data_IF_363441356097
#
_entry.id   IF_363441356097
#
_cell.length_a   1.000
_cell.length_b   1.000
_cell.length_c   1.000
_cell.angle_alpha   90.00
_cell.angle_beta   90.00
_cell.angle_gamma   90.00
#
_symmetry.space_group_name_H-M   'P 1'
#
loop_
_entity.id
_entity.type
_entity.pdbx_description
1 polymer ?
#
# COMPACT_ATOMS: atom_id res chain seq x y z
N UNK A 1 19.44 -8.48 -10.09
CA UNK A 1 18.84 -8.52 -9.31
C UNK A 1 17.40 -9.02 -9.85
N UNK A 2 17.23 -8.80 -11.18
CA UNK A 2 16.02 -8.86 -11.46
C UNK A 2 16.24 -10.35 -12.06
N UNK A 3 17.17 -10.88 -12.55
CA UNK A 3 17.13 -11.85 -12.76
C UNK A 3 17.10 -13.22 -11.76
N UNK A 4 17.70 -13.25 -10.10
CA UNK A 4 17.04 -13.63 -9.32
C UNK A 4 15.54 -13.56 -9.24
N UNK A 5 15.06 -12.63 -9.81
CA UNK A 5 13.95 -12.78 -9.65
C UNK A 5 12.91 -13.44 -10.46
N UNK A 6 13.22 -12.85 -11.66
CA UNK A 6 12.98 -13.82 -12.74
C UNK A 6 13.20 -15.76 -12.47
N UNK A 7 14.29 -16.04 -12.28
CA UNK A 7 14.85 -17.51 -11.99
C UNK A 7 13.38 -17.71 -10.79
N UNK A 8 13.61 -17.22 -9.72
CA UNK A 8 12.50 -17.81 -8.85
C UNK A 8 10.81 -17.49 -9.40
N UNK A 9 10.66 -16.89 -10.04
CA UNK A 9 9.09 -16.70 -10.87
C UNK A 9 9.12 -18.06 -12.03
N UNK A 10 10.12 -18.34 -12.52
CA UNK A 10 10.19 -19.34 -13.70
C UNK A 10 10.07 -20.87 -12.89
N UNK A 11 11.05 -21.14 -11.91
CA UNK A 11 10.40 -22.14 -11.18
C UNK A 11 9.24 -22.07 -10.12
N UNK A 12 8.77 -21.53 -9.82
CA UNK A 12 7.58 -21.37 -9.06
C UNK A 12 6.26 -21.76 -10.15
N UNK A 13 6.18 -21.01 -11.49
CA UNK A 13 5.30 -21.29 -12.50
C UNK A 13 4.96 -22.66 -13.09
N UNK A 14 6.81 -23.32 -13.09
CA UNK A 14 6.82 -24.59 -14.00
C UNK A 14 7.02 -25.84 -13.20
N UNK A 15 6.98 -25.46 -11.87
CA UNK A 15 6.64 -26.52 -10.47
C UNK A 15 4.99 -26.71 -10.57
N UNK A 16 4.40 -25.46 -10.65
CA UNK A 16 2.65 -25.57 -10.49
C UNK A 16 2.82 -25.42 -9.05
N UNK A 17 3.93 -24.71 -8.56
CA UNK A 17 3.58 -24.26 -7.06
C UNK A 17 2.42 -22.56 -7.04
N UNK A 18 2.59 -21.94 -8.30
CA UNK A 18 1.92 -20.75 -8.73
C UNK A 18 1.49 -20.92 -10.00
N UNK A 19 -0.60 -20.64 -10.07
CA UNK A 19 -1.04 -20.65 -11.35
C UNK A 19 -0.17 -19.73 -12.11
N UNK A 20 0.07 -18.53 -11.41
CA UNK A 20 0.19 -17.34 -12.22
C UNK A 20 0.85 -16.42 -11.42
N UNK A 21 1.64 -15.15 -11.65
CA UNK A 21 2.71 -14.42 -11.11
C UNK A 21 2.58 -13.02 -11.39
N UNK A 22 1.80 -12.35 -10.18
CA UNK A 22 1.72 -10.94 -10.89
C UNK A 22 3.01 -10.32 -10.05
N UNK A 23 3.20 -9.78 -11.35
CA UNK A 23 4.47 -8.58 -11.24
C UNK A 23 4.22 -7.72 -11.95
N UNK A 24 5.37 -6.74 -12.46
CA UNK A 24 5.18 -5.91 -13.73
C UNK A 24 5.83 -6.16 -15.15
N UNK A 25 5.33 -5.53 -15.59
CA UNK A 25 5.94 -5.42 -17.07
C UNK A 25 6.37 -4.60 -17.38
N UNK A 26 7.75 -3.92 -18.55
CA UNK A 26 7.59 -3.10 -19.54
C UNK A 26 7.56 -3.52 -20.94
N UNK A 27 6.62 -2.67 -21.29
CA UNK A 27 5.80 -2.31 -22.73
C UNK A 27 5.61 -1.37 -23.24
N UNK A 28 5.92 -0.90 -24.70
CA UNK A 28 5.91 0.65 -25.18
C UNK A 28 6.49 1.53 -24.33
N UNK A 29 7.98 1.14 -23.64
CA UNK A 29 8.42 2.09 -22.71
C UNK A 29 7.57 2.41 -21.72
N UNK A 30 6.30 1.98 -21.07
CA UNK A 30 5.41 1.87 -19.88
C UNK A 30 5.67 0.92 -19.24
N UNK A 31 5.76 0.75 -17.57
CA UNK A 31 5.65 -0.30 -16.45
C UNK A 31 4.18 -0.14 -16.42
N UNK A 32 3.95 -1.55 -16.77
CA UNK A 32 2.18 -2.15 -16.25
C UNK A 32 2.26 -3.04 -15.32
N UNK A 33 1.55 -3.47 -14.32
CA UNK A 33 0.86 -4.21 -14.04
C UNK A 33 0.63 -5.57 -14.72
N UNK A 34 1.30 -6.91 -14.79
CA UNK A 34 0.69 -8.30 -15.62
C UNK A 34 0.84 -9.30 -15.04
N UNK A 35 0.27 -10.41 -15.00
CA UNK A 35 -0.17 -11.75 -14.53
C UNK A 35 0.53 -12.87 -15.51
N UNK A 36 2.02 -13.03 -15.58
CA UNK A 36 2.53 -13.70 -15.96
C UNK A 36 2.21 -15.25 -15.85
N UNK A 37 1.90 -16.27 -16.81
CA UNK A 37 1.76 -16.96 -16.92
C UNK A 37 3.01 -18.50 -17.29
N UNK A 38 2.62 -19.86 -16.89
CA UNK A 38 3.54 -20.77 -17.36
C UNK A 38 3.65 -20.96 -18.55
N UNK A 39 4.43 -20.67 -19.18
CA UNK A 39 5.26 -20.94 -20.24
C UNK A 39 5.60 -19.51 -21.03
N UNK A 40 5.10 -18.72 -20.21
CA UNK A 40 5.33 -16.92 -20.88
C UNK A 40 6.62 -16.54 -20.55
N UNK A 41 7.51 -15.30 -21.28
CA UNK A 41 8.61 -15.18 -21.72
C UNK A 41 8.85 -14.13 -20.63
N UNK A 42 9.38 -13.89 -20.16
CA UNK A 42 9.72 -13.51 -18.50
C UNK A 42 11.09 -11.83 -19.11
N UNK A 43 11.32 -12.06 -19.98
CA UNK A 43 12.11 -10.69 -21.05
C UNK A 43 11.84 -9.42 -20.12
N UNK A 44 10.40 -9.18 -20.53
CA UNK A 44 9.74 -7.92 -20.50
C UNK A 44 9.66 -7.58 -18.86
N UNK A 45 9.86 -8.89 -17.74
CA UNK A 45 9.58 -8.37 -16.68
C UNK A 45 10.27 -7.32 -16.18
N UNK A 46 9.42 -6.44 -15.02
CA UNK A 46 10.08 -5.11 -14.39
C UNK A 46 10.47 -5.19 -13.06
N UNK A 47 11.05 -4.64 -12.32
CA UNK A 47 11.20 -4.61 -10.81
C UNK A 47 10.60 -2.90 -10.42
N UNK A 48 10.04 -1.92 -11.59
CA UNK A 48 10.18 -0.52 -11.44
C UNK A 48 11.04 0.11 -11.83
N UNK A 49 11.17 1.59 -11.85
CA UNK A 49 12.10 2.47 -11.87
C UNK A 49 13.05 2.64 -11.21
N UNK A 50 12.78 2.30 -9.93
CA UNK A 50 13.28 2.75 -8.77
C UNK A 50 14.45 4.04 -8.63
N UNK A 51 13.55 5.37 -9.43
CA UNK A 51 14.64 6.51 -8.97
C UNK A 51 13.84 7.39 -8.50
N UNK A 52 12.71 7.16 -7.87
CA UNK A 52 12.62 7.54 -6.79
C UNK A 52 11.06 7.37 -5.75
N UNK A 53 10.30 7.84 -4.79
CA UNK A 53 9.21 8.07 -4.35
C UNK A 53 8.36 8.51 -5.53
N UNK A 54 7.25 7.26 -6.30
CA UNK A 54 6.22 7.56 -7.13
C UNK A 54 6.75 6.99 -8.10
N UNK A 55 7.98 6.56 -8.69
CA UNK A 55 8.31 5.44 -10.30
C UNK A 55 7.80 4.50 -10.10
N UNK A 56 6.73 4.19 -10.94
CA UNK A 56 6.13 2.56 -11.29
C UNK A 56 5.74 1.83 -10.73
N UNK A 57 5.13 2.44 -9.30
CA UNK A 57 4.68 1.37 -8.23
C UNK A 57 2.88 1.67 -8.79
N UNK A 58 2.87 0.52 -8.10
CA UNK A 58 1.55 0.01 -8.34
C UNK A 58 1.25 -1.17 -7.46
N UNK A 59 -0.56 -0.80 -6.97
CA UNK A 59 -1.09 -1.59 -5.82
C UNK A 59 -1.27 -2.75 -6.37
N UNK A 60 -0.70 -3.75 -6.41
CA UNK A 60 -0.28 -5.27 -6.61
C UNK A 60 -0.87 -5.66 -6.03
N UNK A 61 -1.11 -5.87 -4.56
CA UNK A 61 -2.39 -6.56 -3.40
C UNK A 61 -3.42 -6.00 -3.73
N UNK A 62 -3.88 -4.88 -4.50
CA UNK A 62 -5.49 -4.43 -4.53
C UNK A 62 -5.64 -5.45 -5.81
N UNK A 63 -4.77 -5.23 -6.92
CA UNK A 63 -4.91 -6.09 -7.73
C UNK A 63 -5.36 -7.93 -7.75
N UNK A 64 -4.32 -8.13 -6.47
CA UNK A 64 -4.45 -9.44 -6.11
C UNK A 64 -5.59 -10.09 -5.43
N UNK A 65 -5.99 -9.03 -4.56
CA UNK A 65 -7.39 -9.29 -4.41
C UNK A 65 -8.48 -9.78 -5.12
N UNK A 66 -8.54 -9.00 -6.12
CA UNK A 66 -9.29 -9.18 -7.73
C UNK A 66 -9.38 -10.26 -8.23
N UNK A 67 -8.21 -10.75 -8.55
CA UNK A 67 -7.63 -11.86 -9.10
C UNK A 67 -8.14 -13.07 -7.87
N UNK A 68 -7.50 -12.79 -6.95
CA UNK A 68 -7.80 -14.48 -5.68
C UNK A 68 -9.32 -14.71 -5.49
N UNK A 69 -10.21 -13.51 -5.59
CA UNK A 69 -12.04 -13.31 -5.63
C UNK A 69 -12.23 -13.95 -6.93
N UNK A 70 -11.47 -14.02 -8.23
CA UNK A 70 -11.93 -14.52 -9.51
C UNK A 70 -11.63 -15.94 -9.30
N UNK A 71 -10.89 -15.90 -8.73
CA UNK A 71 -10.06 -17.77 -9.09
C UNK A 71 -9.64 -18.05 -7.48
N UNK A 72 -10.57 -18.40 -7.12
CA UNK A 72 -10.46 -18.84 -5.00
C UNK A 72 -10.09 -19.84 -4.89
N UNK A 73 -9.65 -21.32 -5.80
CA UNK A 73 -8.97 -22.13 -5.48
C UNK A 73 -7.91 -22.28 -6.58
N UNK A 74 -7.14 -21.11 -7.23
CA UNK A 74 -5.97 -20.84 -7.47
C UNK A 74 -4.94 -19.93 -6.46
N UNK A 75 -3.80 -20.65 -6.70
CA UNK A 75 -2.34 -20.02 -5.87
C UNK A 75 -1.89 -18.98 -6.65
N UNK A 76 -1.19 -17.77 -5.81
CA UNK A 76 -0.87 -16.87 -6.93
C UNK A 76 -0.04 -16.45 -6.19
N UNK A 77 1.41 -16.05 -7.43
CA UNK A 77 2.64 -15.56 -6.50
C UNK A 77 2.40 -14.21 -6.81
N UNK A 78 3.51 -13.05 -6.41
CA UNK A 78 3.05 -11.46 -6.05
C UNK A 78 4.64 -10.75 -5.65
N UNK A 79 5.33 -10.10 -6.71
CA UNK A 79 6.30 -8.92 -6.37
C UNK A 79 5.87 -8.01 -5.23
N UNK A 80 6.56 -8.16 -4.27
CA UNK A 80 6.45 -7.45 -2.89
C UNK A 80 7.62 -6.67 -2.25
N UNK A 81 7.44 -5.50 -1.77
CA UNK A 81 8.59 -4.95 -1.44
C UNK A 81 8.17 -4.54 0.10
N UNK A 82 8.79 -4.13 1.03
CA UNK A 82 8.51 -4.41 2.16
C UNK A 82 6.69 -3.48 3.10
N UNK A 83 6.42 -2.59 2.19
CA UNK A 83 5.10 -1.93 2.41
C UNK A 83 4.05 -3.15 1.93
N UNK A 84 4.23 -3.75 0.58
CA UNK A 84 3.59 -5.05 0.01
C UNK A 84 3.25 -5.96 0.98
N UNK A 85 4.32 -6.35 1.05
CA UNK A 85 4.79 -7.23 2.23
C UNK A 85 3.65 -7.42 3.83
N UNK A 86 3.81 -5.89 4.15
CA UNK A 86 2.78 -5.59 5.18
C UNK A 86 1.30 -5.72 4.54
N UNK A 87 1.41 -4.86 3.61
CA UNK A 87 0.11 -5.17 2.87
C UNK A 87 -0.77 -6.56 3.07
N UNK A 88 0.07 -7.54 2.48
CA UNK A 88 -0.15 -8.94 2.53
C UNK A 88 -0.45 -9.52 4.06
N UNK A 89 0.19 -9.53 4.98
CA UNK A 89 -0.02 -9.09 6.75
C UNK A 89 -1.42 -8.80 6.69
N UNK A 90 -1.62 -7.62 7.13
CA UNK A 90 -2.99 -6.95 7.11
C UNK A 90 -4.29 -7.68 6.40
N UNK A 91 -3.99 -8.18 5.20
CA UNK A 91 -4.62 -8.55 4.09
C UNK A 91 -5.42 -10.03 4.67
N UNK A 92 -4.30 -10.81 5.45
CA UNK A 92 -4.73 -11.78 6.20
C UNK A 92 -5.60 -11.50 6.97
N UNK A 93 -5.08 -10.86 8.03
CA UNK A 93 -5.17 -10.33 8.89
C UNK A 93 -7.10 -10.10 8.85
N UNK A 94 -7.73 -9.13 8.03
CA UNK A 94 -8.61 -8.84 7.46
C UNK A 94 -9.30 -9.89 6.36
N UNK A 95 -8.88 -11.00 6.40
CA UNK A 95 -9.96 -12.35 5.81
C UNK A 95 -10.31 -11.87 4.43
N UNK A 96 -8.89 -11.22 3.34
CA UNK A 96 -9.16 -10.35 1.82
C UNK A 96 -8.74 -11.58 1.16
N UNK A 97 -7.59 -12.43 1.79
CA UNK A 97 -6.68 -13.52 1.28
C UNK A 97 -6.40 -14.51 1.93
N UNK A 98 -6.05 -15.34 1.56
CA UNK A 98 -5.84 -16.31 2.20
C UNK A 98 -4.04 -16.48 2.25
N UNK A 99 -3.37 -16.91 3.18
CA UNK A 99 -1.84 -16.91 3.08
C UNK A 99 -1.56 -18.11 2.90
N UNK A 100 -1.99 -19.24 2.64
CA UNK A 100 -1.69 -20.29 1.52
C UNK A 100 -1.89 -20.28 0.20
N UNK A 101 -2.31 -19.15 -0.36
CA UNK A 101 -2.97 -19.33 -1.64
C UNK A 101 -2.03 -17.94 -2.36
N UNK A 102 -1.20 -17.54 -1.36
CA UNK A 102 -0.38 -16.79 -1.80
C UNK A 102 1.08 -16.85 -1.43
N UNK A 103 2.23 -16.49 -2.54
CA UNK A 103 3.22 -16.75 -2.94
C UNK A 103 3.91 -15.53 -2.99
N UNK A 104 4.55 -14.84 -1.89
CA UNK A 104 5.46 -13.61 -2.26
C UNK A 104 6.50 -13.88 -2.44
N UNK A 105 6.99 -12.76 -3.80
CA UNK A 105 8.46 -13.13 -3.94
C UNK A 105 9.07 -11.35 -3.78
N UNK A 106 10.31 -11.71 -2.55
CA UNK A 106 10.48 -10.38 -2.33
C UNK A 106 11.31 -9.50 -2.35
N UNK A 107 11.51 -8.32 -2.47
CA UNK A 107 12.32 -7.50 -3.14
C UNK A 107 12.33 -6.40 -1.98
N UNK A 108 13.79 -5.99 -2.00
CA UNK A 108 14.30 -5.12 -0.66
C UNK A 108 14.33 -4.00 -1.71
N UNK A 109 14.02 -2.35 -0.97
CA UNK A 109 13.71 -1.61 -1.64
C UNK A 109 15.66 -0.66 -1.55
N UNK A 110 15.96 -0.37 -2.36
CA UNK A 110 17.50 0.58 -2.45
C UNK A 110 17.32 2.05 -1.33
N UNK A 111 18.37 2.10 -0.40
CA UNK A 111 18.44 3.16 0.31
C UNK A 111 18.06 4.36 0.20
N UNK A 112 18.25 4.42 -1.29
CA UNK A 112 17.32 6.39 -1.56
C UNK A 112 16.22 6.14 -2.13
N UNK A 113 15.55 5.07 -1.95
CA UNK A 113 13.66 4.53 -2.11
C UNK A 113 13.31 4.31 -1.06
N UNK A 114 14.13 4.01 0.06
CA UNK A 114 14.08 4.03 1.63
C UNK A 114 13.68 5.55 2.25
N UNK A 115 14.94 6.58 1.94
CA UNK A 115 15.14 7.67 2.20
C UNK A 115 13.63 8.55 1.57
N UNK A 116 13.55 8.63 0.18
CA UNK A 116 12.85 9.33 -0.24
C UNK A 116 11.00 9.00 0.46
N UNK A 117 11.07 7.70 1.04
CA UNK A 117 9.80 7.06 1.38
C UNK A 117 9.99 7.29 2.89
N UNK A 118 10.47 7.54 3.53
CA UNK A 118 10.80 7.45 4.83
C UNK A 118 10.36 6.22 5.39
N UNK A 119 10.82 5.03 5.29
CA UNK A 119 10.39 3.83 5.21
C UNK A 119 10.96 3.47 6.19
N UNK A 120 10.10 2.92 7.14
CA UNK A 120 10.69 2.66 8.24
C UNK A 120 10.97 0.46 8.41
N UNK A 121 10.68 0.34 7.27
CA UNK A 121 11.27 -1.15 6.74
C UNK A 121 10.95 -1.26 5.69
N UNK A 122 12.08 -0.93 4.49
CA UNK A 122 12.23 -1.26 3.16
C UNK A 122 12.46 -2.27 2.77
N UNK A 123 12.30 -3.30 3.49
CA UNK A 123 12.34 -4.63 3.07
C UNK A 123 11.32 -5.37 3.75
N UNK A 124 10.84 -7.00 2.66
CA UNK A 124 10.36 -8.08 2.85
C UNK A 124 10.73 -8.87 3.96
N UNK A 125 9.45 -9.69 4.64
CA UNK A 125 10.10 -10.47 5.60
C UNK A 125 11.04 -11.59 5.06
N UNK A 126 10.65 -11.89 3.72
CA UNK A 126 11.67 -12.98 2.74
C UNK A 126 12.48 -11.75 1.43
N UNK A 127 13.54 -12.38 1.62
CA UNK A 127 13.97 -11.36 0.98
C UNK A 127 15.06 -12.42 -0.51
N UNK A 128 14.35 -12.09 -1.70
CA UNK A 128 14.95 -12.93 -2.97
C UNK A 128 15.89 -12.12 -3.64
N UNK A 129 15.50 -10.65 -3.79
CA UNK A 129 16.84 -9.97 -4.87
C UNK A 129 16.60 -8.08 -3.56
N UNK A 130 17.72 -7.49 -4.08
CA UNK A 130 18.19 -6.75 -3.44
C UNK A 130 18.98 -7.03 -1.70
N UNK A 131 19.40 -5.88 -1.42
CA UNK A 131 20.07 -5.83 0.09
C UNK A 131 18.96 -4.85 1.09
N UNK A 132 19.27 -5.22 2.81
CA UNK A 132 18.30 -5.03 3.60
C UNK A 132 19.17 -3.80 3.81
N UNK A 133 17.86 -2.07 3.33
CA UNK A 133 18.20 -0.83 3.46
C UNK A 133 17.95 -0.75 5.17
N UNK A 134 18.78 0.54 5.57
CA UNK A 134 18.25 1.27 7.01
C UNK A 134 16.98 2.12 6.84
N UNK A 135 16.71 1.80 7.85
CA UNK A 135 14.85 2.58 8.16
C UNK A 135 15.27 4.12 7.48
N UNK A 136 14.43 4.71 6.71
CA UNK A 136 14.55 6.44 6.27
C UNK A 136 13.88 6.48 7.54
N UNK A 137 14.09 8.44 7.53
CA UNK A 137 13.79 9.03 8.69
C UNK A 137 12.22 9.79 8.29
N UNK A 138 11.57 9.73 9.37
CA UNK A 138 10.20 10.25 9.39
C UNK A 138 10.53 12.18 8.84
N UNK A 139 11.12 12.16 8.67
CA UNK A 139 11.25 14.20 8.39
C UNK A 139 9.75 14.69 8.02
N UNK A 140 8.35 14.19 7.39
CA UNK A 140 7.51 15.02 7.38
C UNK A 140 6.40 15.27 8.34
N UNK A 141 6.68 13.76 8.82
CA UNK A 141 6.31 14.31 10.68
C UNK A 141 6.33 15.09 11.43
N UNK A 142 7.69 15.16 11.69
CA UNK A 142 8.54 15.93 12.41
C UNK A 142 7.83 17.37 12.28
N UNK A 143 8.54 17.77 10.80
CA UNK A 143 8.18 18.84 10.60
C UNK A 143 6.62 19.12 11.01
N UNK A 144 5.79 18.77 10.28
CA UNK A 144 4.38 18.52 11.11
C UNK A 144 3.94 18.85 12.93
N UNK A 145 4.78 18.07 13.31
CA UNK A 145 4.80 18.39 15.06
C UNK A 145 5.49 19.14 15.52
N UNK A 146 6.73 19.91 14.72
CA UNK A 146 6.96 20.78 15.40
C UNK A 146 6.51 22.42 14.86
N UNK A 147 5.11 21.98 14.24
CA UNK A 147 3.98 23.76 14.03
C UNK A 147 3.53 23.71 15.69
N UNK A 148 3.29 24.88 16.09
CA UNK A 148 2.29 25.55 17.27
C UNK A 148 0.47 24.41 16.32
N UNK A 149 -0.11 23.99 17.29
CA UNK A 149 -1.53 23.88 17.04
C UNK A 149 -2.14 24.45 16.55
N UNK A 150 -1.96 25.43 15.95
CA UNK A 150 -2.88 26.41 15.62
C UNK A 150 -2.40 26.88 13.76
N UNK A 151 -1.58 26.99 13.99
CA UNK A 151 -0.44 26.46 12.73
C UNK A 151 -0.44 25.24 12.40
N UNK A 152 -0.52 24.11 12.78
CA UNK A 152 -0.92 22.68 12.38
C UNK A 152 -2.42 22.24 11.44
N UNK A 153 -3.18 23.64 12.33
CA UNK A 153 -4.69 23.20 12.09
C UNK A 153 -4.59 23.88 10.62
N UNK A 154 -4.41 25.08 10.53
CA UNK A 154 -4.01 25.78 9.11
C UNK A 154 -3.59 25.32 7.74
N UNK A 155 -2.29 24.26 8.37
CA UNK A 155 -1.47 23.89 7.53
C UNK A 155 -2.59 22.78 6.51
N UNK A 156 -3.33 21.78 7.36
CA UNK A 156 -3.88 21.00 6.83
C UNK A 156 -5.19 21.42 6.08
N UNK A 157 -6.10 22.50 6.86
CA UNK A 157 -7.15 23.04 6.02
C UNK A 157 -6.52 23.41 4.72
N UNK A 158 -5.65 24.05 4.70
CA UNK A 158 -4.97 24.52 3.54
C UNK A 158 -4.52 23.52 1.96
N UNK A 159 -4.58 22.41 2.26
CA UNK A 159 -4.31 21.21 2.16
C UNK A 159 -5.23 20.72 1.45
N UNK A 160 -6.35 20.38 2.26
CA UNK A 160 -8.08 19.73 1.92
C UNK A 160 -8.74 20.40 1.32
N UNK A 161 -8.41 21.87 1.40
CA UNK A 161 -9.23 22.68 0.28
C UNK A 161 -8.56 22.58 -1.05
N UNK A 162 -7.15 22.01 -1.48
CA UNK A 162 -6.84 21.44 -2.56
C UNK A 162 -7.90 20.43 -3.71
N UNK A 163 -8.25 19.42 -2.13
CA UNK A 163 -9.11 18.25 -3.35
C UNK A 163 -9.89 18.63 -3.93
N UNK A 164 -9.63 17.76 -5.02
CA UNK A 164 -10.68 17.59 -5.98
C UNK A 164 -11.89 16.48 -6.32
N UNK A 165 -11.74 15.54 -4.94
CA UNK A 165 -12.82 14.63 -4.57
C UNK A 165 -12.46 13.40 -5.67
N UNK A 166 -11.45 13.34 -6.45
CA UNK A 166 -11.23 12.61 -7.47
C UNK A 166 -10.98 11.07 -6.81
N UNK A 167 -11.40 10.59 -5.64
CA UNK A 167 -10.88 9.22 -5.19
C UNK A 167 -9.82 9.13 -5.59
N UNK A 168 -8.63 8.60 -6.36
CA UNK A 168 -7.64 8.44 -6.27
C UNK A 168 -6.81 7.70 -5.17
N UNK A 169 -6.99 8.57 -4.03
CA UNK A 169 -6.40 7.72 -2.77
C UNK A 169 -7.04 6.69 -2.35
N UNK A 170 -8.47 6.73 -2.33
CA UNK A 170 -9.00 5.23 -2.50
C UNK A 170 -9.04 4.21 -3.26
N UNK A 171 -8.86 4.58 -5.00
CA UNK A 171 -9.02 3.74 -5.60
C UNK A 171 -7.79 2.82 -5.81
N UNK A 172 -6.38 3.38 -5.06
CA UNK A 172 -5.28 2.78 -5.40
C UNK A 172 -5.22 2.23 -4.17
N UNK A 173 -5.67 2.66 -3.04
CA UNK A 173 -5.19 1.78 -1.72
C UNK A 173 -5.54 0.47 -1.90
N UNK A 174 -4.44 -0.04 -1.55
CA UNK A 174 -5.11 -1.76 -1.14
C UNK A 174 -6.06 -2.41 0.26
N UNK A 175 -5.85 -1.06 1.23
CA UNK A 175 -6.63 -1.24 2.09
C UNK A 175 -7.82 -0.85 2.03
N UNK A 176 -8.31 -0.54 0.96
CA UNK A 176 -9.38 -0.01 0.57
C UNK A 176 -10.40 -0.97 0.38
N UNK A 177 -10.94 -1.68 0.59
CA UNK A 177 -11.73 -3.26 0.41
C UNK A 177 -12.87 -3.24 0.48
N UNK A 178 -13.22 -2.18 1.34
CA UNK A 178 -15.15 -2.10 1.61
C UNK A 178 -15.40 -2.20 0.44
N UNK A 179 -17.04 -3.15 0.44
CA UNK A 179 -18.12 -2.83 -0.48
C UNK A 179 -18.89 -1.14 -0.69
N UNK A 180 -19.10 -1.38 0.31
CA UNK A 180 -19.73 -0.26 0.94
C UNK A 180 -18.61 1.22 1.40
N UNK A 181 -18.59 2.42 1.21
CA UNK A 181 -17.67 3.49 1.47
C UNK A 181 -18.55 4.51 2.28
N UNK A 182 -18.34 4.98 3.38
CA UNK A 182 -19.42 6.42 3.80
C UNK A 182 -18.75 7.56 2.88
N UNK A 183 -17.80 7.54 2.57
CA UNK A 183 -17.05 8.24 1.62
C UNK A 183 -17.92 8.80 -0.08
N UNK A 184 -18.61 7.69 0.04
CA UNK A 184 -19.14 7.89 -1.76
C UNK A 184 -20.93 7.75 -0.85
N UNK A 185 -21.29 7.69 0.13
CA UNK A 185 -22.41 8.10 0.53
C UNK A 185 -22.78 9.94 0.66
N UNK A 186 -24.18 10.18 0.06
CA UNK A 186 -24.47 11.61 -0.29
C UNK A 186 -24.77 12.18 1.18
N UNK A 187 -24.92 11.63 2.16
CA UNK A 187 -25.60 12.12 3.40
C UNK A 187 -24.48 13.06 3.87
N UNK A 188 -23.36 12.70 3.55
CA UNK A 188 -21.98 12.28 4.02
C UNK A 188 -20.79 13.23 3.53
N UNK A 189 -20.39 12.85 2.24
CA UNK A 189 -20.03 13.87 1.24
C UNK A 189 -20.58 13.73 -0.40
N UNK A 190 -21.15 15.12 -0.11
CA UNK A 190 -21.77 15.53 -1.14
C UNK A 190 -21.21 15.02 -3.09
N UNK A 191 -21.85 14.32 -3.83
CA UNK A 191 -21.40 13.82 -4.95
C UNK A 191 -21.58 15.30 -5.94
N UNK A 192 -20.03 15.21 -6.80
CA UNK A 192 -20.35 16.45 -7.56
C UNK A 192 -19.54 18.16 -7.05
N UNK A 193 -19.73 18.31 -5.97
CA UNK A 193 -19.52 19.53 -4.95
C UNK A 193 -18.38 19.44 -4.58
N UNK A 194 -18.00 20.61 -4.84
CA UNK A 194 -16.48 20.97 -4.50
C UNK A 194 -16.65 22.67 -3.91
N UNK A 195 -15.25 22.56 -2.57
CA UNK A 195 -14.19 21.53 -2.20
C UNK A 195 -14.92 20.74 -1.50
N UNK A 196 -14.47 19.52 -1.28
CA UNK A 196 -15.18 18.83 -0.38
C UNK A 196 -15.35 18.81 1.35
N UNK A 197 -16.38 18.57 1.83
CA UNK A 197 -16.67 18.91 3.00
C UNK A 197 -15.08 18.71 3.91
N UNK A 198 -14.65 19.80 4.38
CA UNK A 198 -13.99 20.24 4.79
C UNK A 198 -14.45 20.41 6.55
N UNK A 199 -13.26 19.54 7.02
CA UNK A 199 -11.89 18.75 7.25
C UNK A 199 -12.90 17.25 7.14
N UNK A 200 -14.32 16.70 7.40
CA UNK A 200 -14.70 16.10 7.27
C UNK A 200 -14.22 14.82 6.09
N UNK A 201 -14.08 14.78 4.77
CA UNK A 201 -14.04 14.03 4.31
C UNK A 201 -12.36 13.87 4.19
N UNK A 202 -11.31 14.18 4.57
CA UNK A 202 -9.99 13.72 4.65
C UNK A 202 -9.92 13.22 6.34
N UNK A 203 -10.69 13.47 7.30
CA UNK A 203 -10.84 12.83 8.70
C UNK A 203 -11.31 11.81 8.50
N UNK A 204 -12.53 11.80 7.88
CA UNK A 204 -12.85 10.17 7.86
C UNK A 204 -12.28 9.29 7.25
N UNK A 205 -11.76 9.81 5.98
CA UNK A 205 -10.51 8.57 5.58
C UNK A 205 -9.68 8.42 6.59
N UNK A 206 -8.84 8.99 7.03
CA UNK A 206 -8.03 9.63 7.97
C UNK A 206 -8.07 8.22 9.05
N UNK A 207 -9.32 8.31 9.64
CA UNK A 207 -10.06 7.19 10.68
C UNK A 207 -10.61 6.11 10.01
N UNK A 208 -10.85 6.18 8.35
CA UNK A 208 -10.82 4.23 8.37
C UNK A 208 -9.30 3.50 7.67
N UNK A 209 -8.26 4.22 8.23
CA UNK A 209 -7.04 4.16 7.96
C UNK A 209 -6.24 4.09 9.25
N UNK A 210 -7.02 4.38 10.63
CA UNK A 210 -6.42 3.86 11.52
C UNK A 210 -6.03 2.38 11.49
N UNK A 211 -5.41 1.47 12.09
CA UNK A 211 -4.57 0.53 12.04
C UNK A 211 -4.85 -0.29 10.39
N UNK A 212 -4.56 0.06 9.33
CA UNK A 212 -4.96 -0.42 8.52
C UNK A 212 -3.91 0.14 7.38
N UNK A 213 -3.32 1.56 7.52
CA UNK A 213 -2.45 2.19 7.01
C UNK A 213 -1.25 1.67 6.76
N UNK A 214 -0.67 0.97 5.86
CA UNK A 214 0.66 -0.15 5.74
C UNK A 214 1.85 1.00 5.22
N UNK A 215 1.37 2.11 5.31
CA UNK A 215 2.42 3.94 4.73
C UNK A 215 3.26 2.98 3.50
N UNK A 216 2.45 2.66 2.92
CA UNK A 216 2.82 2.43 1.09
C UNK A 216 3.27 3.46 0.03
N UNK A 217 2.26 5.11 0.86
CA UNK A 217 2.56 6.04 -0.22
C UNK A 217 1.50 6.20 -1.22
N UNK A 218 0.95 5.52 -1.77
CA UNK A 218 0.45 5.20 -3.11
C UNK A 218 -0.82 5.97 -3.36
N UNK A 219 -1.59 6.47 -1.89
CA UNK A 219 -2.42 7.54 -2.25
C UNK A 219 -1.93 8.90 -2.19
N UNK A 220 -0.88 9.11 -1.67
CA UNK A 220 0.04 10.85 -2.18
C UNK A 220 0.38 10.50 -3.59
N UNK A 221 1.28 9.33 -4.13
CA UNK A 221 1.62 9.43 -5.78
C UNK A 221 -0.03 9.57 -6.63
N UNK A 222 -0.98 8.95 -5.94
CA UNK A 222 -2.41 9.07 -7.05
C UNK A 222 -2.59 10.44 -6.76
N UNK A 223 -2.74 11.38 -6.09
CA UNK A 223 -3.31 12.86 -5.64
C UNK A 223 -2.81 13.64 -7.07
N UNK A 224 -3.68 13.97 -7.72
CA UNK A 224 -3.00 14.87 -8.77
C UNK A 224 -2.82 16.80 -7.78
N UNK A 225 -3.77 16.50 -6.72
CA UNK A 225 -3.57 18.16 -5.78
C UNK A 225 -2.04 17.97 -5.47
N UNK A 226 -1.04 16.91 -4.84
CA UNK A 226 -0.11 16.84 -4.27
C UNK A 226 -0.65 17.22 -2.98
N UNK A 227 -1.63 16.28 -2.84
CA UNK A 227 -2.02 16.70 -0.87
C UNK A 227 -0.92 15.31 -0.13
N UNK A 228 -0.36 16.13 0.89
CA UNK A 228 0.70 15.05 1.81
C UNK A 228 -0.24 13.96 2.25
N UNK A 229 -0.64 13.07 1.60
CA UNK A 229 -1.74 11.98 2.51
C UNK A 229 -0.73 11.00 3.03
N UNK A 230 -0.18 10.76 2.74
CA UNK A 230 1.35 9.85 3.34
C UNK A 230 1.80 10.03 4.64
N UNK A 231 1.52 11.93 4.80
CA UNK A 231 2.14 12.38 6.06
C UNK A 231 1.24 12.55 7.22
N UNK A 232 0.11 12.67 6.67
CA UNK A 232 -1.48 12.15 7.66
C UNK A 232 -1.32 11.33 7.87
N UNK A 233 -1.71 9.89 7.32
CA UNK A 233 -1.54 8.80 7.89
C UNK A 233 -0.36 8.16 8.32
N UNK A 234 0.88 8.74 8.38
CA UNK A 234 2.11 8.09 8.77
C UNK A 234 1.83 8.71 10.56
N UNK A 235 1.16 10.14 10.52
CA UNK A 235 0.77 10.65 11.99
C UNK A 235 0.09 10.08 12.76
N UNK A 236 -1.53 9.96 12.13
CA UNK A 236 -2.11 8.58 13.28
C UNK A 236 -1.51 7.48 13.07
N UNK A 237 -0.33 6.71 12.20
CA UNK A 237 0.12 6.27 12.34
C UNK A 237 1.34 5.89 13.69
N UNK A 238 2.10 6.91 14.04
CA UNK A 238 2.64 6.78 14.93
C UNK A 238 1.98 7.03 16.52
N UNK A 239 0.21 7.69 16.50
CA UNK A 239 -0.23 7.88 17.25
C UNK A 239 -0.89 5.84 17.97
N UNK A 240 -1.26 5.41 16.70
CA UNK A 240 -1.11 4.14 17.30
C UNK A 240 -0.04 3.02 17.51
N UNK A 241 1.25 3.46 17.15
CA UNK A 241 2.15 2.85 17.77
C UNK A 241 2.49 3.21 19.58
N UNK A 242 2.43 4.56 19.57
CA UNK A 242 2.62 5.15 21.05
C UNK A 242 1.65 5.20 22.12
N UNK A 243 0.47 4.83 21.64
CA UNK A 243 -0.69 4.77 22.74
C UNK A 243 -0.99 3.25 22.80
N UNK A 244 -0.82 2.52 21.70
CA UNK A 244 -1.51 0.22 21.57
C UNK A 244 -0.45 -0.06 21.34
N UNK A 245 0.95 0.47 21.14
CA UNK A 245 1.96 -0.69 21.02
C UNK A 245 2.04 -1.21 19.36
N UNK A 246 1.03 -0.83 18.24
CA UNK A 246 0.72 -1.66 17.40
C UNK A 246 0.96 -0.82 15.78
N UNK A 247 2.04 -2.12 14.96
CA UNK A 247 2.19 -1.32 13.85
C UNK A 247 1.39 -2.38 12.86
N UNK A 248 0.97 -1.45 11.97
CA UNK A 248 0.17 -2.37 10.84
C UNK A 248 0.82 -3.22 10.21
N UNK A 249 0.72 -4.69 9.94
CA UNK A 249 1.32 -5.70 9.67
C UNK A 249 2.58 -5.76 9.71
N UNK A 250 3.30 -5.32 11.08
CA UNK A 250 4.61 -5.92 11.35
C UNK A 250 4.21 -6.69 12.21
N UNK A 251 3.12 -7.52 12.70
CA UNK A 251 2.97 -9.04 13.62
C UNK A 251 2.17 -9.52 12.65
N UNK A 252 2.37 -10.77 12.16
CA UNK A 252 1.55 -11.73 11.63
C UNK A 252 -0.02 -11.98 12.36
N UNK A 253 -1.05 -11.50 12.01
CA UNK A 253 -2.45 -11.90 13.23
C UNK A 253 -2.81 -10.71 13.97
N UNK A 254 -1.68 -9.98 14.06
CA UNK A 254 -1.80 -8.71 15.13
C UNK A 254 -3.36 -7.67 14.72
N UNK A 255 -3.95 -7.75 15.11
CA UNK A 255 -5.49 -7.46 14.75
C UNK A 255 -5.46 -5.70 15.50
N UNK A 256 -5.92 -4.86 14.83
CA UNK A 256 -5.86 -3.61 15.60
C UNK A 256 -6.85 -3.61 17.02
N UNK A 257 -6.04 -3.02 17.80
CA UNK A 257 -7.04 -2.39 19.35
C UNK A 257 -8.11 -1.46 18.62
N UNK A 258 -8.05 -0.93 17.83
CA UNK A 258 -9.36 -0.07 17.40
C UNK A 258 -10.57 -1.48 16.78
N UNK A 259 -10.27 -1.85 16.24
CA UNK A 259 -10.99 -2.84 15.55
C UNK A 259 -11.75 -3.85 16.43
N UNK A 260 -13.26 -3.01 17.23
CA UNK A 260 -14.38 -3.67 17.85
C UNK A 260 -15.28 -4.40 17.27
N UNK A 261 -14.94 -4.81 16.13
CA UNK A 261 -16.63 -4.97 14.97
C UNK A 261 -16.24 -6.90 14.68
N UNK A 262 -15.18 -7.25 15.53
CA UNK A 262 -14.51 -8.70 15.66
C UNK A 262 -15.32 -8.87 17.12
N UNK A 263 -16.19 -9.57 16.60
CA UNK A 263 -17.28 -10.62 17.83
C UNK A 263 -15.84 -11.68 17.58
N UNK A 264 -15.88 -12.00 18.83
CA UNK A 264 -15.59 -13.42 19.32
C UNK A 264 -15.85 -14.21 18.48
N UNK A 265 -14.99 -14.86 17.03
CA UNK A 265 -16.01 -16.43 17.02
C UNK A 265 -15.19 -17.83 17.94
#
# INVERSE_FOLDING_TARGET
MIDSIKDKVKVLLETGEIEGFLGLVRQNGHIAPHLFQKGEALDDMSLGDHKGSGDARYPLNKYLITIAKAYPDATFGVLVRGCDDRGLQTLYTWNQLDSQKVVAVGLACPQELADACECSQPYPAQIVAGERAEPGQAKSVAAIDALELSERFSYWMSEFVKCIKCYGCSNVCPMCFCSECSLKCDDLVKSGELPPEIPVFHHTRAMHMVGRCVDCGLCEEACPSGIPLRTLYKKVGSVMEEKFDFKTGYVEGQRSPLNIIDGKK
#
